data_IF_164260643401
#
_entry.id   IF_164260643401
#
_cell.length_a   1.000
_cell.length_b   1.000
_cell.length_c   1.000
_cell.angle_alpha   90.00
_cell.angle_beta   90.00
_cell.angle_gamma   90.00
#
_symmetry.space_group_name_H-M   'P 1'
#
loop_
_entity.id
_entity.type
_entity.pdbx_description
1 polymer ?
#
# COMPACT_ATOMS: atom_id res chain seq x y z
N UNK A 1 6.47 -5.20 -7.71
CA UNK A 1 7.77 -5.31 -7.09
C UNK A 1 8.43 -4.70 -6.79
N UNK A 2 9.16 -3.92 -5.33
CA UNK A 2 10.14 -3.55 -4.50
C UNK A 2 9.12 -2.37 -3.74
N UNK A 3 7.51 -2.61 -3.89
CA UNK A 3 7.14 -1.42 -3.15
C UNK A 3 7.13 -0.84 -1.79
N UNK A 4 7.93 -1.82 -1.04
CA UNK A 4 8.94 -1.50 -0.04
C UNK A 4 9.64 -0.31 0.13
N UNK A 5 10.73 -0.16 -1.33
CA UNK A 5 11.62 1.06 -1.37
C UNK A 5 11.47 2.05 -2.53
N UNK A 6 10.01 2.13 -2.12
CA UNK A 6 9.42 3.18 -3.69
C UNK A 6 8.67 4.24 -2.88
N UNK A 7 8.40 4.70 -1.29
CA UNK A 7 8.18 5.84 -1.11
C UNK A 7 8.79 6.70 -1.78
N UNK A 8 7.84 7.88 -1.88
CA UNK A 8 6.38 8.03 -1.62
C UNK A 8 5.49 7.38 -2.48
N UNK A 9 4.28 7.44 -1.19
CA UNK A 9 2.81 6.40 -2.55
C UNK A 9 2.16 7.51 -2.77
N UNK A 10 1.36 6.71 -4.09
CA UNK A 10 0.43 7.71 -4.68
C UNK A 10 1.14 8.27 -5.75
N UNK A 11 -0.10 9.16 -6.46
CA UNK A 11 0.76 9.49 -8.35
C UNK A 11 1.16 10.58 -7.75
N UNK A 12 1.29 11.88 -6.67
CA UNK A 12 1.11 12.60 -6.49
C UNK A 12 2.01 12.83 -4.83
N UNK A 13 2.53 11.35 -4.37
CA UNK A 13 3.41 11.15 -3.49
C UNK A 13 2.79 11.73 -2.28
N UNK A 14 1.19 11.86 -2.11
CA UNK A 14 0.99 12.47 -0.59
C UNK A 14 0.61 11.16 0.24
N UNK A 15 1.31 10.18 0.01
CA UNK A 15 1.26 9.12 1.42
C UNK A 15 2.88 8.86 1.18
N UNK A 16 3.07 8.61 2.67
CA UNK A 16 4.75 8.00 3.21
C UNK A 16 4.61 6.58 3.44
N UNK A 17 3.87 5.90 3.67
CA UNK A 17 3.93 4.70 4.08
C UNK A 17 2.78 3.53 3.27
N UNK A 18 3.42 2.41 3.39
CA UNK A 18 2.18 1.05 2.85
C UNK A 18 1.43 0.84 4.23
N UNK A 19 1.51 1.29 5.20
CA UNK A 19 0.46 1.10 6.45
C UNK A 19 -0.43 2.31 6.20
N UNK A 20 -0.35 3.54 5.77
CA UNK A 20 -1.50 4.25 5.00
C UNK A 20 -1.84 4.27 3.72
N UNK A 21 -1.30 4.08 3.15
CA UNK A 21 -1.58 3.42 1.78
C UNK A 21 -3.03 2.14 1.89
N UNK A 22 -2.67 1.03 2.78
CA UNK A 22 -3.62 0.32 3.27
C UNK A 22 -5.06 0.96 3.90
N UNK A 23 -4.56 1.49 4.41
CA UNK A 23 -5.50 2.21 5.87
C UNK A 23 -6.47 3.37 4.88
N UNK A 24 -5.83 4.05 3.52
CA UNK A 24 -6.56 4.28 2.75
C UNK A 24 -7.94 4.24 1.97
N UNK A 25 -7.34 2.77 1.63
CA UNK A 25 -8.41 1.91 0.74
C UNK A 25 -9.13 1.04 2.11
N UNK A 26 -8.73 1.19 3.05
CA UNK A 26 -9.65 0.36 3.82
C UNK A 26 -10.98 0.88 4.62
N UNK A 27 -10.46 2.23 4.27
CA UNK A 27 -11.27 3.24 4.29
C UNK A 27 -12.21 3.73 3.13
N UNK A 28 -11.94 3.03 2.21
CA UNK A 28 -13.03 3.06 0.69
C UNK A 28 -12.30 4.30 -0.02
N UNK A 29 -10.85 4.91 0.38
CA UNK A 29 -10.24 5.93 -0.67
C UNK A 29 -10.84 7.14 -0.29
N UNK A 30 -10.86 8.48 -1.04
CA UNK A 30 -11.43 9.50 -0.81
C UNK A 30 -12.55 9.72 -1.41
N UNK A 31 -13.88 10.44 -1.08
CA UNK A 31 -14.92 10.49 -1.63
C UNK A 31 -15.12 11.91 -2.45
N UNK A 32 -15.13 11.46 -3.39
CA UNK A 32 -14.96 12.25 -4.99
C UNK A 32 -16.21 12.02 -5.94
N UNK A 33 -16.92 12.91 -6.44
CA UNK A 33 -17.85 13.18 -7.31
C UNK A 33 -17.16 12.06 -8.33
N UNK A 34 -16.22 11.37 -8.75
CA UNK A 34 -15.43 10.63 -9.80
C UNK A 34 -15.04 9.25 -9.18
N UNK A 35 -15.51 8.83 -7.94
CA UNK A 35 -14.89 7.63 -7.02
C UNK A 35 -15.72 6.49 -8.09
N UNK A 36 -14.59 5.54 -8.25
CA UNK A 36 -15.72 4.25 -8.78
C UNK A 36 -17.10 3.91 -7.91
N UNK A 37 -18.35 3.09 -7.55
CA UNK A 37 -18.68 2.83 -6.93
C UNK A 37 -18.26 1.57 -6.26
N UNK A 38 -17.46 0.90 -7.26
CA UNK A 38 -16.91 -0.27 -6.67
C UNK A 38 -15.66 -0.25 -5.41
N UNK A 39 -15.29 1.08 -4.92
CA UNK A 39 -14.54 1.42 -4.01
C UNK A 39 -15.31 1.52 -2.86
N UNK A 40 -15.08 1.05 -1.50
CA UNK A 40 -15.85 0.97 -0.54
C UNK A 40 -14.86 0.65 0.98
N UNK A 41 -15.48 1.15 1.75
CA UNK A 41 -14.95 0.51 2.98
C UNK A 41 -14.93 -1.31 3.22
N UNK A 42 -13.54 -1.62 3.58
CA UNK A 42 -12.99 -2.78 3.11
C UNK A 42 -13.33 -3.58 5.05
N UNK A 43 -13.02 -2.87 5.80
CA UNK A 43 -13.50 -3.32 7.33
C UNK A 43 -12.57 -4.32 7.65
N UNK A 44 -10.77 -4.23 7.04
CA UNK A 44 -9.68 -5.28 7.49
C UNK A 44 -9.92 -4.83 9.20
N UNK A 45 -9.39 -6.56 9.81
CA UNK A 45 -9.25 -6.30 10.96
C UNK A 45 -7.66 -5.68 11.30
N UNK A 46 -7.18 -4.98 11.82
CA UNK A 46 -6.01 -4.76 12.47
C UNK A 46 -4.74 -5.92 11.89
N UNK A 47 -5.21 -7.38 12.35
CA UNK A 47 -4.64 -8.54 11.45
C UNK A 47 -4.14 -8.93 10.40
N UNK A 48 -5.10 -8.14 9.88
CA UNK A 48 -5.25 -8.08 8.22
C UNK A 48 -4.72 -7.43 7.32
N UNK A 49 -4.65 -6.23 8.06
CA UNK A 49 -3.70 -5.40 7.41
C UNK A 49 -2.28 -5.34 7.68
N UNK A 50 -1.71 -5.94 8.50
CA UNK A 50 -0.28 -6.04 9.02
C UNK A 50 -0.22 -7.23 7.90
N UNK A 51 -0.78 -7.96 7.76
CA UNK A 51 -0.56 -9.24 7.16
C UNK A 51 -0.75 -8.95 5.63
N UNK A 52 -1.35 -7.55 4.85
CA UNK A 52 -1.51 -7.29 3.84
C UNK A 52 -0.07 -6.52 3.56
N UNK A 53 0.31 -5.91 4.77
CA UNK A 53 2.06 -4.81 4.81
C UNK A 53 2.80 -5.76 4.33
N UNK A 54 3.37 -7.06 5.35
CA UNK A 54 3.48 -7.88 5.55
C UNK A 54 3.69 -8.65 3.82
N UNK A 55 3.03 -9.05 3.11
CA UNK A 55 3.29 -9.67 2.10
C UNK A 55 3.50 -8.60 1.01
N UNK A 56 2.75 -6.99 0.82
CA UNK A 56 3.66 -6.70 0.09
C UNK A 56 5.21 -6.14 0.42
N UNK A 57 5.66 -6.35 1.25
CA UNK A 57 6.71 -5.77 1.77
C UNK A 57 8.10 -7.11 1.59
N UNK A 58 7.22 -8.44 1.12
CA UNK A 58 7.77 -9.78 0.60
C UNK A 58 8.27 -9.61 -0.62
N UNK A 59 7.68 -8.67 -1.80
CA UNK A 59 7.84 -8.71 -2.96
C UNK A 59 8.86 -7.93 -3.50
N UNK A 60 9.95 -7.33 -2.17
CA UNK A 60 10.71 -6.93 -2.52
C UNK A 60 12.08 -7.98 -2.73
N UNK A 61 12.59 -7.46 -3.80
CA UNK A 61 13.78 -8.63 -3.96
C UNK A 61 15.08 -8.02 -3.46
N UNK A 62 15.97 -9.80 -3.30
CA UNK A 62 16.84 -9.57 -2.52
C UNK A 62 17.70 -8.19 -2.86
N UNK A 63 18.35 -6.98 -2.73
CA UNK A 63 19.59 -6.33 -3.91
C UNK A 63 20.41 -7.50 -4.38
N UNK A 64 20.76 -6.71 -5.49
CA UNK A 64 21.66 -7.75 -6.21
C UNK A 64 23.11 -7.80 -5.68
N UNK A 65 23.37 -9.15 -5.15
CA UNK A 65 24.62 -8.87 -4.85
C UNK A 65 25.90 -8.56 -5.47
N UNK A 66 26.52 -7.99 -4.65
CA UNK A 66 27.61 -7.22 -5.74
C UNK A 66 28.63 -7.90 -5.75
N UNK A 67 28.67 -9.04 -6.45
CA UNK A 67 29.99 -9.78 -6.65
C UNK A 67 31.13 -9.00 -7.36
N UNK A 68 31.89 -8.55 -6.39
CA UNK A 68 33.22 -7.67 -7.04
C UNK A 68 34.17 -9.05 -7.41
#
# INVERSE_FOLDING_TARGET
RNIALTAPYMHDGSINSLEEVVEYYDKGGEKTLFLDPAIFPLHLTAHEKQDLVAFLKALTSAAPILVR
#
